data_IF_369099793021
#
_entry.id   IF_369099793021
#
_cell.length_a   1.000
_cell.length_b   1.000
_cell.length_c   1.000
_cell.angle_alpha   90.00
_cell.angle_beta   90.00
_cell.angle_gamma   90.00
#
_symmetry.space_group_name_H-M   'P 1'
#
loop_
_entity.id
_entity.type
_entity.pdbx_description
1 polymer ?
#
# COMPACT_ATOMS: atom_id res chain seq x y z
N UNK A 1 2.18 -33.83 -19.08
CA UNK A 1 1.63 -32.42 -19.11
C UNK A 1 2.15 -32.12 -18.49
N UNK A 2 2.73 -30.72 -19.08
CA UNK A 2 3.66 -29.93 -17.90
C UNK A 2 2.97 -28.69 -18.08
N UNK A 3 2.66 -28.38 -16.53
CA UNK A 3 1.59 -27.49 -16.48
C UNK A 3 2.66 -25.96 -16.57
N UNK A 4 2.20 -24.97 -16.95
CA UNK A 4 2.79 -23.69 -17.33
C UNK A 4 3.37 -23.25 -16.17
N UNK A 5 4.47 -23.13 -16.33
CA UNK A 5 4.80 -22.56 -14.82
C UNK A 5 4.55 -21.00 -14.63
N UNK A 6 3.84 -20.86 -13.83
CA UNK A 6 3.06 -19.37 -13.48
C UNK A 6 4.88 -18.51 -13.15
N UNK A 7 5.04 -17.67 -14.44
CA UNK A 7 6.02 -16.80 -14.15
C UNK A 7 5.61 -15.92 -12.80
N UNK A 8 6.27 -16.03 -11.78
CA UNK A 8 6.43 -14.63 -11.04
C UNK A 8 6.60 -13.60 -11.26
N UNK A 9 6.06 -12.48 -11.35
CA UNK A 9 6.26 -11.08 -11.99
C UNK A 9 7.50 -10.77 -10.64
N UNK A 10 9.10 -9.88 -11.53
CA UNK A 10 9.28 -9.19 -10.90
C UNK A 10 9.35 -8.52 -9.92
N UNK A 11 8.55 -7.55 -10.18
CA UNK A 11 7.97 -6.40 -9.44
C UNK A 11 6.27 -6.67 -9.29
N UNK A 12 6.38 -6.69 -7.75
CA UNK A 12 4.48 -6.86 -7.95
C UNK A 12 3.81 -5.02 -7.66
N UNK A 13 2.83 -4.90 -7.96
CA UNK A 13 2.56 -3.62 -7.99
C UNK A 13 0.75 -3.50 -7.33
N UNK A 14 0.07 -2.88 -6.58
CA UNK A 14 -0.42 -2.74 -6.22
C UNK A 14 -1.57 -0.88 -5.55
N UNK A 15 -2.52 -0.65 -6.10
CA UNK A 15 -3.09 0.64 -6.07
C UNK A 15 -3.82 1.29 -4.63
N UNK A 16 -3.59 2.39 -4.37
CA UNK A 16 -4.64 2.92 -3.52
C UNK A 16 -5.08 4.28 -3.62
N UNK A 17 -5.96 4.16 -2.95
CA UNK A 17 -7.25 5.95 -3.61
C UNK A 17 -7.13 6.07 -2.48
N UNK A 18 -7.31 8.13 -2.01
CA UNK A 18 -7.63 8.23 -1.08
C UNK A 18 -9.33 8.27 -0.88
N UNK A 19 -10.03 8.60 0.65
CA UNK A 19 -11.61 8.68 0.42
C UNK A 19 -12.43 8.96 -0.42
N UNK A 20 -11.86 9.85 -1.34
CA UNK A 20 -12.59 11.09 -1.53
C UNK A 20 -12.31 10.43 -3.57
N UNK A 21 -11.65 9.34 -3.95
CA UNK A 21 -11.42 8.94 -5.13
C UNK A 21 -11.04 9.97 -6.02
N UNK A 22 -10.50 11.23 -5.59
CA UNK A 22 -9.46 12.05 -6.68
C UNK A 22 -8.23 12.16 -6.75
N UNK A 23 -7.47 11.24 -5.34
CA UNK A 23 -6.05 10.73 -5.63
C UNK A 23 -5.71 9.39 -5.26
N UNK A 24 -5.10 8.83 -6.60
CA UNK A 24 -4.30 7.80 -6.75
C UNK A 24 -3.04 7.53 -7.42
N UNK A 25 -2.89 6.26 -6.08
CA UNK A 25 -1.32 5.84 -6.14
C UNK A 25 -1.05 4.73 -7.08
N UNK A 26 -0.23 4.25 -7.69
CA UNK A 26 0.21 2.46 -7.77
C UNK A 26 1.67 2.67 -7.74
N UNK A 27 2.03 1.61 -6.45
CA UNK A 27 3.37 1.43 -6.14
C UNK A 27 3.85 0.24 -6.25
N UNK A 28 5.39 0.22 -6.55
CA UNK A 28 5.66 -1.18 -6.29
C UNK A 28 5.83 -1.92 -5.26
N UNK A 29 6.15 -3.06 -4.77
CA UNK A 29 6.27 -3.63 -3.45
C UNK A 29 7.52 -3.43 -2.48
N UNK A 30 9.11 -2.54 -3.15
CA UNK A 30 9.65 -1.43 -3.27
C UNK A 30 9.34 0.12 -2.58
N UNK A 31 7.84 0.54 -2.36
CA UNK A 31 7.59 1.87 -2.18
C UNK A 31 7.64 2.80 -3.51
N UNK A 32 8.29 2.31 -4.88
CA UNK A 32 8.24 3.30 -6.18
C UNK A 32 7.14 3.36 -6.43
N UNK A 33 6.44 4.51 -6.73
CA UNK A 33 5.46 4.83 -7.53
C UNK A 33 5.99 4.81 -8.82
N UNK A 34 4.95 4.28 -9.64
CA UNK A 34 4.49 3.86 -11.31
C UNK A 34 3.50 4.59 -11.49
N UNK A 35 2.99 4.85 -10.92
CA UNK A 35 1.83 5.93 -11.80
C UNK A 35 0.98 6.88 -10.00
N UNK A 36 0.62 8.10 -10.80
CA UNK A 36 0.02 8.63 -9.70
C UNK A 36 -0.80 10.01 -10.28
N UNK A 37 -1.84 9.45 -10.22
CA UNK A 37 -3.67 10.40 -10.57
C UNK A 37 -4.02 10.97 -9.81
N UNK A 38 -4.49 12.28 -10.09
CA UNK A 38 -5.00 13.38 -9.09
C UNK A 38 -5.93 14.31 -10.24
N UNK A 39 -7.39 14.74 -9.00
CA UNK A 39 -7.94 15.88 -9.96
C UNK A 39 -7.46 17.24 -9.54
N UNK A 40 -8.07 18.38 -10.97
CA UNK A 40 -7.13 19.49 -10.64
C UNK A 40 -8.03 19.94 -9.03
N UNK A 41 -8.80 19.80 -8.75
CA UNK A 41 -9.62 20.13 -7.40
C UNK A 41 -8.36 20.06 -6.34
N UNK A 42 -7.55 18.59 -5.88
CA UNK A 42 -6.64 19.12 -5.48
C UNK A 42 -5.86 19.76 -5.33
N UNK A 43 -5.72 20.60 -5.84
CA UNK A 43 -4.62 22.21 -5.92
C UNK A 43 -5.07 23.16 -4.97
N UNK A 44 -6.63 23.60 -4.85
CA UNK A 44 -6.80 24.07 -3.95
C UNK A 44 -6.17 24.11 -2.11
N UNK A 45 -6.10 22.59 -2.29
CA UNK A 45 -5.38 22.33 -0.58
C UNK A 45 -3.74 22.90 -0.74
N UNK A 46 -3.10 23.12 -2.02
CA UNK A 46 -1.79 23.16 -1.76
C UNK A 46 -0.70 21.91 -2.11
N UNK A 47 0.51 22.33 -2.58
CA UNK A 47 1.48 21.77 -2.91
C UNK A 47 1.65 20.57 -1.70
N UNK A 48 1.44 20.76 -0.68
CA UNK A 48 2.06 20.53 0.54
C UNK A 48 1.09 18.88 1.28
N UNK A 49 -0.07 19.21 1.43
CA UNK A 49 -0.66 18.63 1.26
C UNK A 49 -1.22 17.84 -0.14
N UNK A 50 -1.05 17.84 -0.86
CA UNK A 50 -0.95 17.21 -2.15
C UNK A 50 0.47 16.08 -2.32
N UNK A 51 1.44 16.53 -1.65
CA UNK A 51 2.46 16.00 -1.90
C UNK A 51 2.68 14.84 -0.51
N UNK A 52 1.96 15.27 0.68
CA UNK A 52 2.05 14.18 1.56
C UNK A 52 0.89 13.08 1.20
N UNK A 53 -0.43 13.74 1.05
CA UNK A 53 -1.49 12.53 0.48
C UNK A 53 -1.24 11.72 -0.38
N UNK A 54 -0.30 12.16 -1.56
CA UNK A 54 0.93 11.17 -2.87
C UNK A 54 1.70 10.19 -1.99
N UNK A 55 2.48 10.87 -0.73
CA UNK A 55 3.22 10.03 -0.36
C UNK A 55 2.68 8.82 0.59
N UNK A 56 1.36 9.67 1.41
CA UNK A 56 0.52 8.64 2.61
C UNK A 56 0.30 7.22 1.42
N UNK A 57 -0.07 7.38 0.31
CA UNK A 57 -1.40 6.20 -0.98
C UNK A 57 0.07 5.54 -1.06
N UNK A 58 1.44 6.21 -1.19
CA UNK A 58 2.36 5.53 -1.78
C UNK A 58 2.78 4.36 -0.99
N UNK A 59 2.87 4.50 0.25
CA UNK A 59 3.07 3.58 1.37
C UNK A 59 2.25 3.03 1.79
N UNK A 60 0.80 2.80 1.34
CA UNK A 60 -0.07 1.66 1.42
C UNK A 60 -0.37 1.46 0.15
N UNK A 61 0.06 1.75 -0.86
CA UNK A 61 -0.08 0.99 -2.34
C UNK A 61 1.20 -0.13 -1.73
N UNK A 62 2.47 -0.01 -1.22
CA UNK A 62 3.73 -0.62 -1.55
C UNK A 62 3.42 -1.67 0.12
N UNK A 63 2.10 -1.69 1.11
CA UNK A 63 1.84 -2.25 1.61
C UNK A 63 0.98 -3.55 1.32
N UNK A 64 -0.11 -3.05 0.16
CA UNK A 64 -1.31 -4.05 -0.48
C UNK A 64 0.04 -4.93 -1.28
N UNK A 65 1.10 -4.19 -2.03
CA UNK A 65 1.55 -4.95 -3.24
C UNK A 65 2.87 -6.10 -2.33
N UNK A 66 3.41 -5.77 -1.23
CA UNK A 66 3.97 -6.43 -0.09
C UNK A 66 3.02 -7.86 -0.07
N UNK A 67 1.95 -7.83 0.41
CA UNK A 67 1.05 -8.81 0.75
C UNK A 67 0.44 -9.61 -0.20
N UNK A 68 0.48 -9.04 -1.58
CA UNK A 68 0.02 -9.84 -3.18
C UNK A 68 1.46 -10.41 -3.18
N UNK A 69 2.85 -9.43 -2.85
CA UNK A 69 3.61 -10.64 -3.40
C UNK A 69 3.51 -11.94 -2.73
N UNK A 70 3.35 -11.72 -1.42
CA UNK A 70 3.28 -12.86 -0.64
C UNK A 70 2.14 -14.27 -0.77
N UNK A 71 1.54 -13.75 -1.59
CA UNK A 71 0.23 -14.59 -2.16
C UNK A 71 0.47 -15.04 -3.18
N UNK A 72 1.43 -14.60 -4.19
CA UNK A 72 1.71 -15.26 -5.60
C UNK A 72 3.21 -16.35 -5.33
N UNK A 73 4.09 -16.16 -4.03
CA UNK A 73 4.83 -16.89 -3.77
C UNK A 73 5.08 -18.28 -2.93
N UNK A 74 3.42 -17.70 -2.14
CA UNK A 74 2.73 -19.25 -1.50
C UNK A 74 2.44 -19.78 -2.54
N UNK A 75 1.72 -19.44 -3.30
CA UNK A 75 0.82 -20.08 -4.95
C UNK A 75 1.64 -20.67 -5.40
N UNK A 76 3.13 -20.51 -6.06
CA UNK A 76 4.20 -20.79 -6.42
C UNK A 76 4.96 -21.90 -5.99
N UNK A 77 4.54 -22.27 -4.36
CA UNK A 77 4.70 -23.17 -3.50
C UNK A 77 6.32 -22.91 -2.67
N UNK A 78 6.55 -21.44 -2.73
CA UNK A 78 7.14 -21.18 -1.62
C UNK A 78 6.89 -21.29 -0.05
N UNK A 79 7.95 -22.33 0.88
CA UNK A 79 7.05 -21.96 2.00
C UNK A 79 7.25 -21.15 2.94
N UNK A 80 6.19 -20.97 3.94
CA UNK A 80 6.21 -19.72 4.65
C UNK A 80 6.96 -19.55 5.71
N UNK A 81 8.24 -20.09 6.22
CA UNK A 81 9.07 -19.84 7.57
C UNK A 81 10.05 -19.28 5.72
N UNK A 82 9.86 -19.11 4.48
CA UNK A 82 11.23 -18.59 3.62
C UNK A 82 10.36 -16.92 3.53
N UNK A 83 8.61 -16.75 3.12
CA UNK A 83 7.85 -15.68 3.05
C UNK A 83 8.11 -15.13 4.40
N UNK A 84 8.09 -15.41 5.95
CA UNK A 84 8.33 -14.85 6.99
C UNK A 84 10.20 -13.91 6.95
N UNK A 85 10.84 -14.61 6.05
CA UNK A 85 12.37 -14.44 5.99
C UNK A 85 12.46 -12.99 5.04
N UNK A 86 11.23 -13.15 4.51
CA UNK A 86 11.82 -11.94 3.09
C UNK A 86 10.92 -10.74 3.60
N UNK A 87 10.08 -10.71 5.03
CA UNK A 87 9.64 -9.87 5.71
C UNK A 87 8.23 -9.26 4.41
N UNK A 88 7.85 -10.37 3.91
CA UNK A 88 6.18 -9.83 3.31
C UNK A 88 5.24 -10.36 4.36
N UNK A 89 3.91 -9.13 4.31
CA UNK A 89 3.35 -9.15 5.89
C UNK A 89 1.75 -10.21 4.83
N UNK A 90 1.64 -11.15 5.87
CA UNK A 90 0.41 -11.72 5.42
C UNK A 90 -0.55 -10.58 5.32
N UNK A 91 -1.93 -11.15 4.39
CA UNK A 91 -3.60 -10.72 3.93
C UNK A 91 -3.46 -9.81 5.53
N UNK A 92 -3.48 -10.35 6.30
CA UNK A 92 -3.93 -9.55 7.98
C UNK A 92 -3.28 -8.64 8.26
N UNK A 93 -1.74 -8.67 8.88
CA UNK A 93 -0.51 -7.87 9.15
C UNK A 93 -1.38 -6.80 8.12
N UNK A 94 -1.15 -6.87 6.85
CA UNK A 94 -1.15 -5.77 5.81
C UNK A 94 -2.60 -4.83 6.35
N UNK A 95 -3.83 -5.38 6.30
CA UNK A 95 -4.70 -4.93 6.86
C UNK A 95 -4.84 -4.27 8.37
N UNK A 96 -4.21 -4.97 9.58
CA UNK A 96 -3.72 -4.06 10.39
C UNK A 96 -2.55 -3.16 10.24
N UNK A 97 -1.72 -3.04 9.32
CA UNK A 97 -0.90 -1.84 9.01
C UNK A 97 -1.66 -0.91 8.51
N UNK A 98 -2.38 -1.07 7.59
CA UNK A 98 -3.38 0.14 6.69
C UNK A 98 -4.26 0.81 7.76
N UNK A 99 -4.98 -0.39 8.71
CA UNK A 99 -5.56 0.42 9.65
C UNK A 99 -5.00 1.63 10.73
N UNK A 100 -3.74 0.92 11.12
CA UNK A 100 -2.96 1.99 12.11
C UNK A 100 -2.59 3.04 11.25
N UNK A 101 -2.13 3.37 9.73
CA UNK A 101 -1.83 4.17 9.39
C UNK A 101 -2.81 5.61 9.01
N UNK A 102 -4.53 4.41 8.79
CA UNK A 102 -5.31 5.64 8.53
C UNK A 102 -5.47 6.23 10.25
N UNK A 103 -5.55 5.40 10.97
CA UNK A 103 -6.06 5.84 12.82
C UNK A 103 -4.42 7.14 12.99
N UNK A 104 -3.23 7.11 12.35
CA UNK A 104 -2.08 8.05 12.87
C UNK A 104 -2.29 9.50 12.02
N UNK A 105 -2.98 8.97 10.72
CA UNK A 105 -3.29 10.27 9.88
C UNK A 105 -4.52 10.96 10.38
N UNK A 106 -5.76 10.41 11.11
CA UNK A 106 -6.31 10.99 11.48
C UNK A 106 -6.91 11.85 12.32
N UNK A 107 -4.96 12.22 13.50
CA UNK A 107 -5.07 13.09 14.72
C UNK A 107 -5.94 12.63 15.87
N UNK A 108 -5.58 13.33 16.92
CA UNK A 108 -6.72 13.02 18.14
C UNK A 108 -8.13 13.94 17.87
N UNK A 109 -9.00 12.49 17.55
CA UNK A 109 -10.44 12.90 17.53
C UNK A 109 -11.25 13.53 19.22
N UNK A 110 -10.04 13.52 20.28
CA UNK A 110 -10.55 14.33 21.13
C UNK A 110 -10.35 15.68 21.08
N UNK A 111 -11.86 16.56 21.24
CA UNK A 111 -12.08 17.71 21.33
C UNK A 111 -11.34 18.61 22.79
N UNK A 112 -11.09 17.52 23.84
CA UNK A 112 -10.48 17.76 24.65
C UNK A 112 -9.37 17.90 24.95
N UNK A 113 -8.84 18.92 25.35
CA UNK A 113 -7.23 19.63 25.92
C UNK A 113 -7.17 18.64 27.10
N UNK A 114 -5.65 17.54 26.92
CA UNK A 114 -5.03 17.03 28.32
C UNK A 114 -4.55 18.45 29.34
N UNK A 115 -5.39 18.21 30.34
CA UNK A 115 -5.33 19.18 31.31
C UNK A 115 -4.21 17.95 32.31
#
# INVERSE_FOLDING_TARGET
MSQPQQQIPSVTVAASTNRAGTISVRATDQGIPVEIKFERSEYRYGAQALAAEILRLTKRSAIVAKARRRELLAESGMPTEILDKLGLPTRQEAVDELDRMDDEDTGPTSWMRPV
#
